data_IF_322264992269
#
_entry.id   IF_322264992269
#
_cell.length_a   1.000
_cell.length_b   1.000
_cell.length_c   1.000
_cell.angle_alpha   90.00
_cell.angle_beta   90.00
_cell.angle_gamma   90.00
#
_symmetry.space_group_name_H-M   'P 1'
#
loop_
_entity.id
_entity.type
_entity.pdbx_description
1 polymer ?
2 non-polymer ?
3 non-polymer ?
4 non-polymer ?
5 water ?
#
# COMPACT_ATOMS: atom_id res chain seq x y z
N UNK A 31 -24.14 -7.58 22.10
CA UNK A 31 -23.36 -8.58 22.84
C UNK A 31 -22.16 -7.90 23.53
N UNK A 32 -21.39 -8.65 24.34
CA UNK A 32 -20.07 -8.19 24.81
C UNK A 32 -19.09 -7.96 23.62
N UNK A 33 -18.34 -6.85 23.62
CA UNK A 33 -17.41 -6.53 22.54
C UNK A 33 -15.96 -6.62 22.97
N UNK A 34 -15.13 -7.12 22.07
CA UNK A 34 -13.70 -7.17 22.23
C UNK A 34 -13.03 -6.18 21.28
N UNK A 35 -11.81 -5.76 21.65
CA UNK A 35 -11.03 -4.78 20.89
C UNK A 35 -9.59 -5.26 20.60
N UNK A 36 -9.01 -4.69 19.55
CA UNK A 36 -7.62 -4.85 19.27
C UNK A 36 -7.15 -3.60 18.53
N UNK A 37 -5.85 -3.32 18.58
CA UNK A 37 -5.29 -2.08 17.99
C UNK A 37 -4.04 -2.38 17.13
N UNK A 38 -4.01 -1.83 15.89
CA UNK A 38 -2.84 -1.91 15.03
C UNK A 38 -2.28 -0.50 14.73
N UNK A 39 -0.98 -0.33 14.97
CA UNK A 39 -0.24 0.82 14.37
C UNK A 39 0.44 0.43 13.07
N UNK A 40 0.05 1.11 11.99
CA UNK A 40 0.58 0.92 10.65
C UNK A 40 1.60 2.00 10.55
N UNK A 41 2.83 1.62 10.77
CA UNK A 41 3.97 2.56 10.70
C UNK A 41 4.56 2.54 9.27
N UNK A 42 4.00 3.35 8.38
CA UNK A 42 4.41 3.30 6.98
C UNK A 42 5.56 4.27 6.77
N UNK A 43 6.12 4.21 5.55
CA UNK A 43 7.22 5.12 5.12
C UNK A 43 6.88 6.60 5.29
N UNK A 44 5.65 7.04 5.01
CA UNK A 44 5.31 8.48 4.98
C UNK A 44 4.39 8.91 6.14
N UNK A 45 3.92 7.99 7.01
CA UNK A 45 2.85 8.32 8.04
C UNK A 45 2.77 7.16 9.02
N UNK A 46 2.16 7.41 10.18
CA UNK A 46 1.72 6.32 11.04
C UNK A 46 0.25 6.55 11.23
N UNK A 47 -0.55 5.49 11.12
CA UNK A 47 -1.98 5.53 11.49
C UNK A 47 -2.27 4.43 12.51
N UNK A 48 -3.19 4.74 13.41
CA UNK A 48 -3.60 3.80 14.42
C UNK A 48 -5.04 3.34 14.16
N UNK A 49 -5.26 2.03 14.07
CA UNK A 49 -6.62 1.57 13.89
C UNK A 49 -7.03 0.78 15.13
N UNK A 50 -8.22 1.12 15.65
CA UNK A 50 -8.93 0.28 16.67
C UNK A 50 -10.07 -0.53 16.02
N UNK A 51 -10.02 -1.84 16.18
CA UNK A 51 -11.01 -2.76 15.60
C UNK A 51 -11.85 -3.31 16.74
N UNK A 52 -13.07 -3.75 16.43
CA UNK A 52 -13.94 -4.33 17.45
C UNK A 52 -14.73 -5.48 16.86
N UNK A 53 -15.13 -6.39 17.74
CA UNK A 53 -15.88 -7.59 17.31
C UNK A 53 -16.66 -8.21 18.49
N UNK A 54 -17.77 -8.89 18.19
CA UNK A 54 -18.54 -9.56 19.27
C UNK A 54 -17.69 -10.69 19.89
N UNK A 55 -17.60 -10.73 21.21
CA UNK A 55 -16.88 -11.76 21.95
C UNK A 55 -17.26 -13.20 21.59
N UNK A 56 -18.56 -13.53 21.47
CA UNK A 56 -19.01 -14.92 21.14
C UNK A 56 -19.30 -15.29 19.67
N UNK A 57 -19.16 -14.33 18.76
CA UNK A 57 -19.30 -14.62 17.34
C UNK A 57 -18.08 -14.00 16.60
N UNK A 58 -16.91 -14.19 17.22
CA UNK A 58 -15.61 -13.59 16.84
C UNK A 58 -14.86 -14.34 15.73
N UNK A 59 -15.25 -15.60 15.53
CA UNK A 59 -14.72 -16.46 14.46
C UNK A 59 -15.42 -16.37 13.11
N UNK A 60 -16.53 -15.63 13.06
CA UNK A 60 -17.23 -15.38 11.79
C UNK A 60 -16.31 -14.53 10.90
N UNK A 61 -16.25 -14.86 9.60
CA UNK A 61 -15.64 -13.95 8.61
C UNK A 61 -16.51 -12.66 8.48
N UNK A 62 -15.86 -11.52 8.23
CA UNK A 62 -16.53 -10.20 8.10
C UNK A 62 -17.02 -9.64 9.42
N UNK A 63 -16.91 -10.39 10.53
CA UNK A 63 -17.38 -9.91 11.86
C UNK A 63 -16.51 -8.75 12.40
N UNK A 64 -15.15 -8.85 12.34
CA UNK A 64 -14.29 -7.77 12.83
C UNK A 64 -14.45 -6.53 11.97
N UNK A 65 -14.70 -5.41 12.59
CA UNK A 65 -14.63 -4.16 11.81
C UNK A 65 -13.99 -3.00 12.56
N UNK A 66 -13.66 -1.94 11.83
CA UNK A 66 -13.06 -0.73 12.38
C UNK A 66 -14.01 0.08 13.31
N UNK A 67 -13.50 0.42 14.48
CA UNK A 67 -14.25 1.17 15.48
C UNK A 67 -13.82 2.62 15.37
N UNK A 68 -12.52 2.91 15.25
CA UNK A 68 -12.06 4.31 15.20
C UNK A 68 -10.63 4.32 14.64
N UNK A 69 -10.08 5.48 14.35
CA UNK A 69 -8.71 5.52 13.88
C UNK A 69 -8.10 6.87 14.24
N UNK A 70 -6.78 6.99 14.16
CA UNK A 70 -6.09 8.23 14.42
C UNK A 70 -4.87 8.30 13.51
N UNK A 71 -4.68 9.49 12.91
CA UNK A 71 -3.53 9.76 12.07
C UNK A 71 -2.51 10.56 12.84
N UNK A 72 -1.35 9.97 13.09
CA UNK A 72 -0.24 10.69 13.76
C UNK A 72 0.23 11.90 12.92
N UNK A 73 0.48 13.06 13.52
CA UNK A 73 1.05 14.25 12.78
C UNK A 73 2.52 14.08 12.39
N UNK A 74 2.88 14.59 11.21
CA UNK A 74 4.27 14.55 10.74
C UNK A 74 4.66 13.23 10.07
N UNK A 75 5.95 13.01 9.89
CA UNK A 75 6.45 11.84 9.14
C UNK A 75 6.28 10.44 9.79
N UNK A 76 6.72 9.40 9.06
CA UNK A 76 6.68 8.04 9.63
C UNK A 76 7.86 7.85 10.58
N UNK A 77 7.83 6.76 11.33
CA UNK A 77 8.85 6.52 12.36
C UNK A 77 10.29 6.58 11.76
N UNK A 78 10.46 6.14 10.50
CA UNK A 78 11.82 6.14 9.95
C UNK A 78 12.37 7.52 9.71
N UNK A 79 11.52 8.58 9.69
CA UNK A 79 11.95 9.91 9.45
C UNK A 79 12.67 10.42 10.71
N UNK A 80 12.60 9.70 11.83
CA UNK A 80 13.34 10.08 13.01
C UNK A 80 14.59 9.24 13.23
N UNK A 81 15.19 8.69 12.18
CA UNK A 81 16.39 7.87 12.37
C UNK A 81 17.47 8.62 13.15
N UNK A 82 17.59 9.94 12.99
CA UNK A 82 18.67 10.63 13.72
C UNK A 82 18.26 11.15 15.06
N UNK A 83 17.02 10.86 15.46
CA UNK A 83 16.45 11.40 16.72
C UNK A 83 15.40 10.40 17.26
N UNK A 84 15.80 9.16 17.61
CA UNK A 84 14.76 8.10 17.72
C UNK A 84 13.72 8.30 18.84
N UNK A 85 14.02 9.13 19.84
CA UNK A 85 13.02 9.31 20.90
C UNK A 85 11.80 10.12 20.45
N UNK A 86 11.99 10.99 19.46
CA UNK A 86 10.88 11.64 18.79
C UNK A 86 9.93 10.61 18.09
N UNK A 87 10.41 9.41 17.74
CA UNK A 87 9.55 8.45 17.05
C UNK A 87 8.51 7.92 18.04
N UNK A 88 8.99 7.48 19.20
CA UNK A 88 8.11 7.16 20.32
C UNK A 88 7.13 8.28 20.69
N UNK A 89 7.64 9.49 20.95
CA UNK A 89 6.80 10.60 21.40
C UNK A 89 5.78 10.98 20.31
N UNK A 90 6.10 10.73 19.04
CA UNK A 90 5.13 11.06 17.97
C UNK A 90 3.80 10.31 18.16
N UNK A 91 3.85 9.15 18.80
CA UNK A 91 2.66 8.30 18.92
C UNK A 91 1.70 8.71 20.05
N UNK A 92 2.08 9.71 20.85
CA UNK A 92 1.41 9.86 22.13
C UNK A 92 -0.04 10.32 21.97
N UNK A 93 -0.29 11.25 21.05
CA UNK A 93 -1.65 11.76 20.94
C UNK A 93 -2.60 10.68 20.47
N UNK A 94 -2.13 9.80 19.60
CA UNK A 94 -3.07 8.80 19.09
C UNK A 94 -3.38 7.79 20.17
N UNK A 95 -2.36 7.38 20.90
CA UNK A 95 -2.55 6.50 22.05
C UNK A 95 -3.51 7.07 23.12
N UNK A 96 -3.46 8.38 23.38
CA UNK A 96 -4.39 8.99 24.32
C UNK A 96 -5.77 8.87 23.77
N UNK A 97 -5.89 8.99 22.45
CA UNK A 97 -7.21 8.80 21.88
C UNK A 97 -7.67 7.34 22.00
N UNK A 98 -6.75 6.38 21.95
CA UNK A 98 -7.10 4.99 22.15
C UNK A 98 -7.59 4.70 23.57
N UNK A 99 -7.03 5.38 24.55
CA UNK A 99 -7.49 5.28 25.91
C UNK A 99 -8.97 5.75 26.04
N UNK A 100 -9.38 6.78 25.30
CA UNK A 100 -10.77 7.21 25.28
C UNK A 100 -11.63 6.27 24.44
N UNK A 101 -11.15 5.80 23.28
CA UNK A 101 -11.89 4.89 22.33
C UNK A 101 -12.18 3.50 22.84
N UNK A 102 -11.24 2.87 23.57
CA UNK A 102 -11.52 1.51 24.11
C UNK A 102 -12.03 1.73 25.55
N UNK A 103 -13.18 1.11 25.92
CA UNK A 103 -13.67 1.32 27.32
C UNK A 103 -12.64 0.82 28.34
N UNK A 104 -12.51 1.54 29.45
CA UNK A 104 -11.47 1.29 30.43
C UNK A 104 -11.37 -0.16 30.87
N UNK A 105 -12.53 -0.76 31.13
CA UNK A 105 -12.58 -2.13 31.64
C UNK A 105 -11.93 -3.18 30.70
N UNK A 106 -11.66 -2.80 29.45
CA UNK A 106 -11.08 -3.69 28.45
C UNK A 106 -9.64 -3.38 28.04
N UNK A 107 -9.11 -2.29 28.57
CA UNK A 107 -7.73 -1.86 28.27
C UNK A 107 -6.71 -3.01 28.33
N UNK A 108 -6.60 -3.62 29.51
CA UNK A 108 -5.64 -4.69 29.78
C UNK A 108 -5.81 -5.90 28.92
N UNK A 109 -7.00 -6.15 28.37
CA UNK A 109 -7.17 -7.32 27.51
C UNK A 109 -7.32 -6.97 26.01
N UNK A 110 -6.80 -5.80 25.63
CA UNK A 110 -6.86 -5.35 24.22
C UNK A 110 -5.43 -5.50 23.66
N UNK A 111 -5.26 -6.43 22.69
CA UNK A 111 -3.89 -6.49 22.12
C UNK A 111 -3.55 -5.24 21.34
N UNK A 112 -2.29 -4.81 21.47
CA UNK A 112 -1.75 -3.72 20.64
C UNK A 112 -0.49 -4.15 19.89
N UNK A 113 -0.44 -3.88 18.58
CA UNK A 113 0.70 -4.29 17.73
C UNK A 113 1.17 -3.07 16.91
N UNK A 114 2.47 -2.95 16.68
CA UNK A 114 2.91 -2.02 15.66
C UNK A 114 3.60 -2.79 14.58
N UNK A 115 3.20 -2.58 13.35
CA UNK A 115 3.94 -3.15 12.23
C UNK A 115 4.44 -2.05 11.31
N UNK A 116 5.70 -2.20 10.86
CA UNK A 116 6.40 -1.19 10.07
C UNK A 116 6.72 -1.73 8.67
N UNK A 117 6.68 -0.85 7.68
CA UNK A 117 6.84 -1.29 6.27
C UNK A 117 8.18 -0.78 5.57
N UNK A 118 8.12 -0.32 4.30
CA UNK A 118 9.33 -0.12 3.47
C UNK A 118 10.16 1.05 3.97
N UNK A 119 9.56 1.98 4.73
CA UNK A 119 10.41 3.09 5.27
C UNK A 119 11.44 2.46 6.22
N UNK A 120 10.99 1.52 7.07
CA UNK A 120 11.91 0.85 8.04
C UNK A 120 12.77 -0.19 7.35
N UNK A 121 12.20 -0.85 6.31
CA UNK A 121 13.05 -1.71 5.48
C UNK A 121 14.20 -0.94 4.82
N UNK A 122 13.91 0.24 4.29
CA UNK A 122 14.99 1.03 3.63
C UNK A 122 15.98 1.55 4.64
N UNK A 123 15.48 2.01 5.79
CA UNK A 123 16.44 2.44 6.86
C UNK A 123 17.33 1.23 7.33
N UNK A 124 16.75 0.02 7.36
CA UNK A 124 17.57 -1.10 7.79
C UNK A 124 18.72 -1.40 6.80
N UNK A 125 18.57 -1.00 5.52
CA UNK A 125 19.68 -1.10 4.52
C UNK A 125 20.77 -0.10 4.84
N UNK A 126 20.34 1.11 5.19
CA UNK A 126 21.20 2.22 5.55
C UNK A 126 21.86 2.02 6.91
N UNK A 127 21.11 1.67 7.92
CA UNK A 127 21.71 1.65 9.24
C UNK A 127 20.90 0.72 10.15
N UNK A 128 21.30 -0.56 10.19
CA UNK A 128 20.62 -1.47 11.11
C UNK A 128 20.59 -0.89 12.55
N UNK A 129 21.62 -0.15 12.98
CA UNK A 129 21.62 0.45 14.35
C UNK A 129 20.58 1.51 14.60
N UNK A 130 20.47 2.49 13.71
CA UNK A 130 19.41 3.50 13.79
C UNK A 130 18.00 2.82 13.80
N UNK A 131 17.85 1.84 12.92
CA UNK A 131 16.62 1.06 12.83
C UNK A 131 16.36 0.46 14.18
N UNK A 132 17.32 -0.25 14.74
CA UNK A 132 17.02 -0.87 16.01
C UNK A 132 16.70 0.18 17.08
N UNK A 133 17.38 1.34 17.07
CA UNK A 133 17.06 2.41 18.07
C UNK A 133 15.63 2.97 17.91
N UNK A 134 15.14 3.07 16.66
CA UNK A 134 13.78 3.57 16.44
C UNK A 134 12.77 2.50 16.99
N UNK A 135 12.98 1.21 16.73
CA UNK A 135 12.06 0.16 17.24
C UNK A 135 12.01 0.21 18.78
N UNK A 136 13.18 0.43 19.38
CA UNK A 136 13.35 0.50 20.83
C UNK A 136 12.59 1.70 21.40
N UNK A 137 12.69 2.88 20.77
CA UNK A 137 11.92 4.03 21.22
C UNK A 137 10.43 3.84 21.12
N UNK A 138 9.93 3.33 19.99
CA UNK A 138 8.46 3.15 19.87
C UNK A 138 8.01 2.11 20.91
N UNK A 139 8.83 1.07 21.12
CA UNK A 139 8.56 -0.03 22.07
C UNK A 139 8.39 0.52 23.50
N UNK A 140 9.39 1.32 23.93
CA UNK A 140 9.34 1.98 25.21
C UNK A 140 8.14 2.93 25.40
N UNK A 141 7.78 3.72 24.40
CA UNK A 141 6.53 4.46 24.52
C UNK A 141 5.28 3.58 24.72
N UNK A 142 5.16 2.54 23.87
CA UNK A 142 3.97 1.70 23.80
C UNK A 142 3.77 0.89 25.07
N UNK A 143 4.87 0.39 25.65
CA UNK A 143 4.79 -0.54 26.75
C UNK A 143 4.33 0.14 28.00
N UNK A 144 4.31 1.47 28.05
CA UNK A 144 3.78 2.10 29.26
C UNK A 144 2.32 2.53 29.15
N UNK A 145 1.67 2.20 28.04
CA UNK A 145 0.20 2.25 28.04
C UNK A 145 -0.37 0.93 28.61
N UNK A 146 -1.64 0.93 29.10
CA UNK A 146 -2.28 -0.25 29.76
C UNK A 146 -2.81 -1.36 28.83
N UNK A 147 -2.57 -1.25 27.53
CA UNK A 147 -2.99 -2.29 26.56
C UNK A 147 -2.13 -3.55 26.63
N UNK A 148 -2.61 -4.68 26.15
CA UNK A 148 -1.74 -5.82 26.03
C UNK A 148 -0.76 -5.65 24.82
N UNK A 149 0.29 -4.87 25.01
CA UNK A 149 1.25 -4.52 23.94
C UNK A 149 1.99 -5.78 23.50
N UNK A 150 1.86 -6.16 22.24
CA UNK A 150 2.42 -7.44 21.77
C UNK A 150 3.63 -7.32 20.87
N UNK A 151 4.20 -6.13 20.71
CA UNK A 151 5.44 -6.02 19.95
C UNK A 151 5.40 -5.06 18.77
N UNK A 152 6.55 -4.43 18.51
CA UNK A 152 6.80 -3.68 17.26
C UNK A 152 7.72 -4.54 16.34
N UNK A 153 7.29 -4.76 15.09
CA UNK A 153 8.01 -5.64 14.18
C UNK A 153 8.04 -4.97 12.79
N UNK A 154 9.03 -5.31 11.98
CA UNK A 154 9.09 -4.89 10.56
C UNK A 154 8.48 -6.03 9.73
N UNK A 155 7.42 -5.78 8.99
CA UNK A 155 6.82 -6.75 8.10
C UNK A 155 7.71 -7.00 6.86
N UNK A 156 7.70 -8.25 6.34
CA UNK A 156 8.38 -8.54 5.06
C UNK A 156 7.45 -8.00 3.98
N UNK A 157 7.94 -7.88 2.75
CA UNK A 157 7.12 -7.45 1.61
C UNK A 157 5.97 -8.42 1.37
N UNK A 158 6.21 -9.72 1.60
CA UNK A 158 5.19 -10.78 1.38
C UNK A 158 4.09 -10.58 2.39
N UNK A 159 4.53 -10.33 3.64
CA UNK A 159 3.52 -10.07 4.73
C UNK A 159 2.59 -8.93 4.34
N UNK A 160 3.20 -7.82 3.89
CA UNK A 160 2.45 -6.61 3.59
C UNK A 160 1.45 -6.80 2.44
N UNK A 161 1.88 -7.48 1.38
CA UNK A 161 0.97 -7.87 0.25
C UNK A 161 -0.13 -8.82 0.71
N UNK A 162 0.23 -9.91 1.38
CA UNK A 162 -0.81 -10.90 1.68
C UNK A 162 -1.84 -10.38 2.68
N UNK A 163 -1.36 -9.70 3.74
CA UNK A 163 -2.30 -9.16 4.76
C UNK A 163 -3.29 -8.16 4.20
N UNK A 164 -2.87 -7.34 3.23
CA UNK A 164 -3.83 -6.53 2.45
C UNK A 164 -4.88 -7.31 1.67
N UNK A 165 -4.46 -8.37 0.97
CA UNK A 165 -5.40 -9.28 0.30
C UNK A 165 -6.37 -9.95 1.30
N UNK A 166 -5.85 -10.37 2.48
CA UNK A 166 -6.74 -10.93 3.50
C UNK A 166 -7.74 -9.86 3.94
N UNK A 167 -7.26 -8.65 4.26
CA UNK A 167 -8.17 -7.56 4.59
C UNK A 167 -9.35 -7.39 3.64
N UNK A 168 -9.05 -7.22 2.36
CA UNK A 168 -10.06 -6.95 1.36
C UNK A 168 -11.05 -8.09 1.29
N UNK A 169 -10.54 -9.32 1.30
CA UNK A 169 -11.41 -10.43 1.00
C UNK A 169 -12.24 -10.85 2.23
N UNK A 170 -11.72 -10.53 3.40
CA UNK A 170 -12.40 -10.85 4.65
C UNK A 170 -13.57 -9.87 4.80
N UNK A 171 -13.29 -8.58 4.58
CA UNK A 171 -14.32 -7.55 4.71
C UNK A 171 -15.51 -7.74 3.78
N UNK A 172 -15.25 -8.24 2.58
CA UNK A 172 -16.26 -8.44 1.54
C UNK A 172 -16.85 -9.89 1.54
N UNK A 173 -16.44 -10.70 2.51
CA UNK A 173 -17.02 -12.04 2.74
C UNK A 173 -16.76 -13.02 1.57
N UNK A 174 -15.61 -12.91 0.95
CA UNK A 174 -15.27 -13.80 -0.14
C UNK A 174 -14.82 -15.15 0.36
N UNK A 175 -14.67 -15.36 1.67
CA UNK A 175 -14.18 -16.70 2.12
C UNK A 175 -15.36 -17.59 2.58
N UNK A 176 -16.58 -17.05 2.60
CA UNK A 176 -17.82 -17.85 2.77
C UNK A 176 -17.95 -18.93 1.65
N UNK A 177 -18.42 -20.09 1.99
CA UNK A 177 -18.50 -21.14 0.96
C UNK A 177 -19.96 -21.10 0.50
N UNK A 178 -20.23 -20.52 -0.67
CA UNK A 178 -21.64 -20.18 -1.06
C UNK A 178 -22.39 -21.36 -1.67
N UNK A 179 -23.69 -21.47 -1.36
CA UNK A 179 -24.41 -22.69 -1.83
C UNK A 179 -25.06 -23.35 -0.63
N UNK A 180 -25.45 -24.60 -0.78
CA UNK A 180 -25.98 -25.30 0.34
C UNK A 180 -25.70 -26.77 0.04
N UNK A 181 -26.02 -27.62 1.01
CA UNK A 181 -25.56 -29.00 0.96
C UNK A 181 -26.19 -29.62 -0.31
N UNK A 182 -25.35 -30.34 -1.07
CA UNK A 182 -25.78 -30.97 -2.32
C UNK A 182 -25.73 -30.04 -3.51
N UNK A 183 -25.46 -28.75 -3.25
CA UNK A 183 -25.42 -27.74 -4.35
C UNK A 183 -24.56 -26.48 -4.03
N UNK A 184 -23.25 -26.66 -4.04
CA UNK A 184 -22.27 -25.57 -3.81
C UNK A 184 -22.06 -24.81 -5.10
N UNK A 185 -21.91 -23.49 -5.04
CA UNK A 185 -21.65 -22.76 -6.31
C UNK A 185 -20.30 -23.21 -6.80
N UNK A 186 -20.18 -23.39 -8.09
CA UNK A 186 -19.02 -23.88 -8.77
C UNK A 186 -18.92 -23.10 -10.10
N UNK A 187 -17.74 -22.53 -10.43
CA UNK A 187 -16.52 -22.43 -9.62
C UNK A 187 -16.85 -21.78 -8.31
N UNK A 188 -16.03 -22.07 -7.32
CA UNK A 188 -16.10 -21.43 -6.00
C UNK A 188 -16.02 -19.88 -6.14
N UNK A 189 -16.62 -19.13 -5.22
CA UNK A 189 -16.59 -17.66 -5.24
C UNK A 189 -15.16 -17.12 -5.50
N UNK A 190 -15.05 -16.17 -6.45
CA UNK A 190 -13.78 -15.56 -6.81
C UNK A 190 -13.30 -14.65 -5.69
N UNK A 191 -11.97 -14.42 -5.62
CA UNK A 191 -11.44 -13.48 -4.64
C UNK A 191 -10.96 -12.23 -5.35
N UNK A 192 -10.72 -11.20 -4.55
CA UNK A 192 -10.36 -9.92 -5.07
C UNK A 192 -8.88 -9.79 -4.90
N UNK A 193 -8.19 -9.53 -6.01
CA UNK A 193 -6.83 -9.14 -5.97
C UNK A 193 -6.60 -7.76 -5.34
N UNK A 194 -5.34 -7.58 -4.89
CA UNK A 194 -4.94 -6.39 -4.07
C UNK A 194 -3.72 -5.72 -4.70
N UNK A 195 -3.83 -4.43 -4.92
CA UNK A 195 -2.70 -3.61 -5.35
C UNK A 195 -2.56 -2.39 -4.42
N UNK A 196 -1.40 -2.28 -3.78
CA UNK A 196 -1.13 -1.25 -2.73
C UNK A 196 0.01 -0.41 -3.29
N UNK A 197 -0.22 0.89 -3.53
CA UNK A 197 0.85 1.82 -3.90
C UNK A 197 1.20 2.67 -2.68
N UNK A 198 2.21 2.23 -1.90
CA UNK A 198 2.62 2.96 -0.70
C UNK A 198 3.59 4.09 -1.10
N UNK A 199 4.24 4.67 -0.09
CA UNK A 199 5.30 5.66 -0.26
C UNK A 199 6.62 5.07 -0.70
N UNK A 200 6.94 3.85 -0.24
CA UNK A 200 8.29 3.33 -0.57
C UNK A 200 8.34 2.00 -1.29
N UNK A 201 7.24 1.27 -1.25
CA UNK A 201 7.13 0.03 -2.07
C UNK A 201 5.70 -0.11 -2.59
N UNK A 202 5.55 -1.03 -3.55
CA UNK A 202 4.23 -1.32 -4.10
C UNK A 202 4.10 -2.85 -4.16
N UNK A 203 2.88 -3.34 -3.83
CA UNK A 203 2.62 -4.77 -3.71
C UNK A 203 1.53 -5.20 -4.70
N UNK A 204 1.68 -6.39 -5.27
CA UNK A 204 0.53 -6.97 -6.02
C UNK A 204 0.33 -8.42 -5.52
N UNK A 205 -0.93 -8.85 -5.36
CA UNK A 205 -1.27 -10.14 -4.67
C UNK A 205 -2.61 -10.57 -5.25
N UNK A 206 -2.66 -11.81 -5.73
CA UNK A 206 -3.90 -12.34 -6.28
C UNK A 206 -3.93 -13.87 -6.27
N UNK A 207 -5.16 -14.44 -6.22
CA UNK A 207 -5.37 -15.86 -6.37
C UNK A 207 -5.11 -16.25 -7.81
N UNK A 208 -4.29 -17.27 -7.99
CA UNK A 208 -3.94 -17.80 -9.34
C UNK A 208 -4.01 -19.32 -9.39
N UNK A 209 -4.45 -19.87 -10.52
CA UNK A 209 -4.34 -21.29 -10.85
C UNK A 209 -3.01 -21.60 -11.60
N UNK A 210 -2.13 -20.64 -11.85
CA UNK A 210 -0.91 -20.98 -12.59
C UNK A 210 0.14 -21.67 -11.76
N UNK A 211 0.99 -22.49 -12.37
CA UNK A 211 2.04 -23.13 -11.55
C UNK A 211 2.99 -22.07 -10.97
N UNK A 212 3.50 -22.28 -9.77
CA UNK A 212 4.42 -21.31 -9.16
C UNK A 212 5.85 -21.60 -9.63
N UNK A 213 6.62 -20.59 -10.05
CA UNK A 213 7.98 -20.88 -10.52
C UNK A 213 9.05 -20.22 -9.68
N UNK A 214 8.64 -19.49 -8.66
CA UNK A 214 9.60 -18.83 -7.75
C UNK A 214 9.03 -18.89 -6.33
N UNK A 215 9.71 -19.61 -5.45
CA UNK A 215 9.14 -19.81 -4.10
C UNK A 215 8.93 -18.53 -3.31
N UNK A 216 9.71 -17.46 -3.61
CA UNK A 216 9.56 -16.22 -2.87
C UNK A 216 8.27 -15.50 -3.25
N UNK A 217 7.59 -15.96 -4.29
CA UNK A 217 6.28 -15.36 -4.70
C UNK A 217 5.06 -16.26 -4.30
N UNK A 218 5.32 -17.47 -3.79
CA UNK A 218 4.26 -18.51 -3.67
C UNK A 218 3.64 -18.43 -2.29
N UNK A 219 2.30 -18.47 -2.19
CA UNK A 219 1.55 -18.30 -0.91
C UNK A 219 0.45 -19.37 -0.88
N UNK A 220 0.36 -20.18 0.17
CA UNK A 220 -0.77 -21.09 0.30
C UNK A 220 -1.47 -20.77 1.61
N UNK A 221 -2.77 -20.44 1.53
CA UNK A 221 -3.61 -20.12 2.72
C UNK A 221 -4.68 -21.21 2.96
N UNK A 222 -4.93 -21.54 4.24
CA UNK A 222 -6.08 -22.36 4.64
C UNK A 222 -7.00 -21.52 5.52
N UNK A 223 -8.11 -21.06 4.93
CA UNK A 223 -9.05 -20.19 5.62
C UNK A 223 -10.39 -20.88 5.56
N UNK A 224 -11.01 -21.10 6.71
CA UNK A 224 -12.39 -21.64 6.78
C UNK A 224 -12.54 -22.91 5.91
N UNK A 225 -11.57 -23.83 6.03
CA UNK A 225 -11.66 -25.14 5.35
C UNK A 225 -11.26 -25.09 3.90
N UNK A 226 -10.84 -23.93 3.38
CA UNK A 226 -10.52 -23.89 1.95
C UNK A 226 -9.08 -23.47 1.68
N UNK A 227 -8.51 -23.99 0.58
CA UNK A 227 -7.14 -23.69 0.15
C UNK A 227 -7.15 -22.62 -0.93
N UNK A 228 -6.44 -21.51 -0.67
CA UNK A 228 -6.25 -20.44 -1.70
C UNK A 228 -4.75 -20.40 -2.04
N UNK A 229 -4.47 -20.57 -3.33
CA UNK A 229 -3.15 -20.54 -3.98
C UNK A 229 -2.98 -19.10 -4.50
N UNK A 230 -2.00 -18.35 -3.97
CA UNK A 230 -1.95 -16.95 -4.16
C UNK A 230 -0.54 -16.60 -4.62
N UNK A 231 -0.43 -15.62 -5.52
CA UNK A 231 0.81 -15.02 -5.91
C UNK A 231 0.98 -13.64 -5.20
N UNK A 232 2.19 -13.32 -4.74
CA UNK A 232 2.42 -11.99 -4.17
C UNK A 232 3.81 -11.51 -4.55
N UNK A 233 3.97 -10.19 -4.70
CA UNK A 233 5.33 -9.64 -4.83
C UNK A 233 5.31 -8.20 -4.35
N UNK A 234 6.41 -7.75 -3.71
CA UNK A 234 6.57 -6.36 -3.29
C UNK A 234 7.77 -5.79 -4.02
N UNK A 235 7.57 -4.70 -4.76
CA UNK A 235 8.64 -3.98 -5.41
C UNK A 235 9.13 -2.83 -4.50
N UNK A 236 10.25 -3.07 -3.82
CA UNK A 236 10.86 -2.06 -2.94
C UNK A 236 11.42 -0.97 -3.95
N UNK A 237 11.27 0.32 -3.59
CA UNK A 237 11.70 1.47 -4.38
C UNK A 237 10.72 1.83 -5.49
N UNK A 238 9.54 1.17 -5.54
CA UNK A 238 8.53 1.46 -6.52
C UNK A 238 7.33 2.07 -5.85
N UNK A 239 7.48 2.45 -4.57
CA UNK A 239 6.51 3.29 -3.88
C UNK A 239 6.46 4.71 -4.43
N UNK A 240 5.36 5.41 -4.22
CA UNK A 240 5.20 6.74 -4.80
C UNK A 240 6.35 7.76 -4.57
N UNK A 241 6.78 7.97 -3.33
CA UNK A 241 7.83 8.99 -2.98
C UNK A 241 9.22 8.55 -3.50
N UNK A 242 9.48 7.24 -3.48
CA UNK A 242 10.72 6.75 -4.09
C UNK A 242 10.71 6.85 -5.65
N UNK A 243 9.56 6.61 -6.33
CA UNK A 243 9.49 6.82 -7.78
C UNK A 243 9.70 8.31 -8.09
N UNK A 244 9.08 9.20 -7.32
CA UNK A 244 9.32 10.68 -7.57
C UNK A 244 10.79 11.08 -7.40
N UNK A 245 11.50 10.45 -6.45
CA UNK A 245 12.91 10.74 -6.26
C UNK A 245 13.78 10.25 -7.38
N UNK A 246 13.50 9.01 -7.87
CA UNK A 246 14.20 8.44 -9.06
C UNK A 246 13.92 9.27 -10.34
N UNK A 247 12.69 9.72 -10.54
CA UNK A 247 12.39 10.57 -11.68
C UNK A 247 13.15 11.87 -11.56
N UNK A 248 13.24 12.43 -10.36
CA UNK A 248 13.94 13.71 -10.14
C UNK A 248 15.45 13.52 -10.47
N UNK A 249 16.05 12.48 -9.94
CA UNK A 249 17.46 12.16 -10.21
C UNK A 249 17.69 11.97 -11.73
N UNK A 250 16.84 11.15 -12.32
CA UNK A 250 16.92 10.85 -13.73
C UNK A 250 16.72 12.15 -14.57
N UNK A 251 15.76 12.99 -14.20
CA UNK A 251 15.53 14.24 -14.91
C UNK A 251 16.79 15.14 -14.84
N UNK A 252 17.47 15.11 -13.71
CA UNK A 252 18.63 16.03 -13.53
C UNK A 252 19.79 15.53 -14.39
N UNK A 253 19.91 14.22 -14.49
CA UNK A 253 21.01 13.63 -15.20
C UNK A 253 20.83 13.81 -16.72
N UNK A 254 19.65 13.46 -17.25
CA UNK A 254 19.38 13.48 -18.69
C UNK A 254 18.96 14.86 -19.19
N UNK A 255 18.25 15.65 -18.41
CA UNK A 255 17.64 16.85 -19.04
C UNK A 255 18.00 18.19 -18.43
N UNK A 256 18.32 18.23 -17.14
CA UNK A 256 18.48 19.51 -16.42
C UNK A 256 17.21 20.38 -16.50
N UNK A 257 16.08 19.73 -16.80
CA UNK A 257 14.73 20.28 -16.59
C UNK A 257 13.85 19.03 -16.27
N UNK A 258 12.63 19.22 -15.78
CA UNK A 258 11.75 18.09 -15.40
C UNK A 258 10.49 18.05 -16.30
N UNK A 259 10.47 17.18 -17.29
CA UNK A 259 9.39 17.09 -18.25
C UNK A 259 8.07 16.67 -17.64
N UNK A 260 8.11 15.94 -16.52
CA UNK A 260 6.86 15.63 -15.80
C UNK A 260 6.34 16.80 -15.01
N UNK A 261 7.19 17.78 -14.70
CA UNK A 261 6.71 18.91 -13.90
C UNK A 261 6.03 19.99 -14.78
N UNK A 262 5.02 20.70 -14.22
CA UNK A 262 4.28 21.64 -15.06
C UNK A 262 5.15 22.85 -15.37
N UNK A 263 5.09 23.29 -16.63
CA UNK A 263 5.77 24.53 -17.12
C UNK A 263 5.43 25.71 -16.22
N UNK A 264 6.46 26.33 -15.63
CA UNK A 264 6.28 27.47 -14.73
C UNK A 264 6.39 27.10 -13.25
N UNK A 265 6.63 25.83 -12.97
CA UNK A 265 6.83 25.42 -11.64
C UNK A 265 8.33 25.16 -11.54
N UNK A 266 8.92 25.61 -10.46
CA UNK A 266 10.30 25.19 -10.20
C UNK A 266 10.66 25.26 -8.73
N UNK A 267 11.81 24.68 -8.39
CA UNK A 267 12.18 24.61 -7.04
C UNK A 267 13.69 24.48 -6.85
N UNK A 268 14.18 24.80 -5.64
CA UNK A 268 15.57 24.64 -5.26
C UNK A 268 15.75 23.23 -4.74
N UNK A 269 16.44 22.37 -5.47
CA UNK A 269 16.58 20.94 -5.09
C UNK A 269 17.92 20.68 -4.33
N UNK A 270 17.77 20.07 -3.16
CA UNK A 270 18.90 19.74 -2.31
C UNK A 270 19.38 18.30 -2.70
N UNK A 271 20.52 18.24 -3.39
CA UNK A 271 21.03 17.00 -4.02
C UNK A 271 21.29 15.86 -3.01
N UNK A 272 21.83 16.20 -1.85
CA UNK A 272 21.98 15.25 -0.74
C UNK A 272 20.73 14.43 -0.44
N UNK A 273 19.56 15.10 -0.46
CA UNK A 273 18.29 14.43 -0.24
C UNK A 273 17.95 13.52 -1.42
N UNK A 274 18.14 14.02 -2.65
CA UNK A 274 17.95 13.16 -3.83
C UNK A 274 18.82 11.92 -3.78
N UNK A 275 20.10 12.05 -3.49
CA UNK A 275 21.03 10.94 -3.61
C UNK A 275 21.24 10.06 -2.35
N UNK A 276 20.75 10.49 -1.20
CA UNK A 276 20.88 9.66 0.01
C UNK A 276 19.98 8.43 0.07
N UNK A 277 18.91 8.37 -0.70
CA UNK A 277 18.00 7.24 -0.58
C UNK A 277 18.62 5.97 -1.19
N UNK A 278 18.41 4.81 -0.55
CA UNK A 278 18.97 3.63 -1.23
C UNK A 278 18.37 3.45 -2.64
N UNK A 279 17.24 4.08 -2.94
CA UNK A 279 16.56 3.91 -4.23
C UNK A 279 17.18 4.68 -5.44
N UNK A 280 17.94 5.72 -5.16
CA UNK A 280 18.41 6.70 -6.17
C UNK A 280 19.89 6.78 -6.23
N UNK A 281 20.54 6.62 -5.07
CA UNK A 281 22.00 6.76 -5.00
C UNK A 281 22.79 5.99 -6.11
N UNK A 282 22.11 5.04 -6.77
CA UNK A 282 22.64 4.44 -8.00
C UNK A 282 22.25 5.19 -9.27
N UNK A 283 22.54 6.50 -9.34
CA UNK A 283 22.25 7.35 -10.53
C UNK A 283 23.20 8.55 -10.66
N UNK A 291 27.01 21.42 -6.80
CA UNK A 291 27.34 20.57 -5.65
C UNK A 291 26.15 20.36 -4.68
N UNK A 292 25.76 21.34 -3.87
CA UNK A 292 24.70 21.05 -2.90
C UNK A 292 23.23 21.36 -3.36
N UNK A 293 22.99 22.51 -3.99
CA UNK A 293 21.60 22.89 -4.33
C UNK A 293 21.47 23.20 -5.83
N UNK A 294 20.54 22.56 -6.54
CA UNK A 294 20.33 22.97 -7.95
C UNK A 294 18.87 23.46 -8.20
N UNK A 295 18.70 24.48 -9.05
CA UNK A 295 17.36 24.91 -9.48
C UNK A 295 16.86 23.98 -10.54
N UNK A 296 15.59 23.56 -10.45
CA UNK A 296 14.97 22.70 -11.48
C UNK A 296 13.54 23.17 -11.81
N UNK A 297 13.23 23.26 -13.11
CA UNK A 297 11.95 23.77 -13.58
C UNK A 297 11.19 22.70 -14.41
N UNK A 298 9.85 22.79 -14.42
CA UNK A 298 9.01 21.91 -15.26
C UNK A 298 8.82 22.37 -16.72
N UNK A 299 8.59 21.45 -17.64
CA UNK A 299 8.31 21.77 -19.03
C UNK A 299 6.97 21.25 -19.60
N UNK A 300 6.10 20.61 -18.80
CA UNK A 300 4.80 20.12 -19.28
C UNK A 300 4.89 19.27 -20.56
N UNK A 301 5.86 18.36 -20.59
CA UNK A 301 6.14 17.55 -21.77
C UNK A 301 5.67 16.10 -21.57
N UNK A 302 4.46 15.80 -22.03
CA UNK A 302 3.91 14.48 -21.76
C UNK A 302 4.75 13.37 -22.37
N UNK A 303 5.27 13.63 -23.56
CA UNK A 303 5.95 12.60 -24.30
C UNK A 303 7.30 12.26 -23.70
N UNK A 304 8.06 13.28 -23.31
CA UNK A 304 9.31 13.12 -22.59
C UNK A 304 9.11 12.58 -21.19
N UNK A 305 8.02 12.99 -20.53
CA UNK A 305 7.63 12.40 -19.22
C UNK A 305 7.37 10.89 -19.38
N UNK A 306 6.62 10.50 -20.41
CA UNK A 306 6.36 9.08 -20.69
C UNK A 306 7.69 8.33 -20.83
N UNK A 307 8.66 8.88 -21.56
CA UNK A 307 9.99 8.26 -21.78
C UNK A 307 10.82 8.17 -20.52
N UNK A 308 10.79 9.18 -19.67
CA UNK A 308 11.48 9.16 -18.35
C UNK A 308 10.95 8.04 -17.47
N UNK A 309 9.63 7.94 -17.39
CA UNK A 309 8.96 6.88 -16.60
C UNK A 309 9.21 5.47 -17.18
N UNK A 310 9.20 5.32 -18.49
CA UNK A 310 9.48 4.00 -19.05
C UNK A 310 10.89 3.49 -18.64
N UNK A 311 11.86 4.34 -18.41
CA UNK A 311 13.12 3.84 -17.88
C UNK A 311 13.04 3.12 -16.53
N UNK A 312 11.93 3.27 -15.79
CA UNK A 312 11.83 2.64 -14.47
C UNK A 312 11.71 1.11 -14.57
N UNK A 313 11.27 0.61 -15.75
CA UNK A 313 10.89 -0.78 -15.93
C UNK A 313 11.86 -1.51 -16.84
N UNK A 314 12.66 -2.40 -16.26
CA UNK A 314 13.55 -3.24 -17.07
C UNK A 314 12.82 -4.51 -17.56
N UNK A 315 12.46 -4.53 -18.82
CA UNK A 315 11.78 -5.69 -19.42
C UNK A 315 12.78 -6.44 -20.31
N UNK A 316 14.08 -6.29 -20.03
CA UNK A 316 15.07 -6.83 -20.95
C UNK A 316 15.31 -8.35 -20.84
N UNK A 317 15.04 -8.99 -19.69
CA UNK A 317 15.14 -10.45 -19.68
C UNK A 317 14.33 -11.09 -18.56
N UNK A 318 14.07 -12.38 -18.72
CA UNK A 318 13.11 -13.04 -17.88
C UNK A 318 13.62 -14.45 -17.67
N UNK A 319 14.07 -14.79 -16.45
CA UNK A 319 14.63 -16.13 -16.31
C UNK A 319 13.54 -17.16 -16.10
N UNK A 320 12.25 -16.78 -16.24
CA UNK A 320 11.10 -17.63 -15.91
C UNK A 320 10.27 -17.81 -17.18
N UNK A 321 9.17 -18.56 -17.11
CA UNK A 321 8.32 -18.72 -18.29
C UNK A 321 7.66 -17.39 -18.69
N UNK A 322 7.52 -16.49 -17.73
CA UNK A 322 7.06 -15.15 -18.01
C UNK A 322 7.20 -14.26 -16.78
N UNK A 323 7.32 -12.96 -17.00
CA UNK A 323 7.69 -12.01 -15.99
C UNK A 323 6.74 -10.78 -16.00
N UNK A 324 6.68 -10.04 -14.87
CA UNK A 324 6.16 -8.68 -14.82
C UNK A 324 7.27 -7.82 -15.40
N UNK A 325 8.22 -7.40 -14.57
CA UNK A 325 9.37 -6.61 -15.02
C UNK A 325 10.53 -6.82 -14.01
N UNK A 326 11.72 -6.30 -14.33
CA UNK A 326 12.92 -6.46 -13.57
C UNK A 326 13.26 -7.90 -13.31
N UNK A 327 12.86 -8.79 -14.21
CA UNK A 327 13.17 -10.21 -14.11
C UNK A 327 12.31 -10.93 -13.05
N UNK A 328 11.17 -10.33 -12.67
CA UNK A 328 10.37 -10.90 -11.59
C UNK A 328 9.31 -11.85 -12.21
N UNK A 329 9.33 -13.10 -11.76
CA UNK A 329 8.20 -14.00 -12.09
C UNK A 329 6.82 -13.40 -11.76
N UNK A 330 5.89 -13.54 -12.70
CA UNK A 330 4.50 -13.20 -12.45
C UNK A 330 3.60 -13.95 -13.45
N UNK A 331 2.63 -14.72 -12.92
CA UNK A 331 1.59 -15.36 -13.77
C UNK A 331 0.60 -14.29 -14.35
N UNK A 332 -0.20 -14.65 -15.37
CA UNK A 332 -1.15 -13.69 -15.94
C UNK A 332 -2.12 -13.12 -14.87
N UNK A 333 -2.28 -11.80 -14.82
CA UNK A 333 -3.32 -11.26 -13.91
C UNK A 333 -4.65 -11.85 -14.30
N UNK A 334 -5.53 -12.17 -13.34
CA UNK A 334 -6.88 -12.71 -13.57
C UNK A 334 -7.79 -12.24 -12.42
N UNK A 335 -9.07 -12.11 -12.68
CA UNK A 335 -10.08 -11.88 -11.64
C UNK A 335 -10.18 -10.38 -11.33
N UNK A 336 -11.06 -10.03 -10.38
CA UNK A 336 -11.24 -8.61 -9.94
C UNK A 336 -10.05 -8.18 -9.09
N UNK A 337 -9.76 -6.88 -9.04
CA UNK A 337 -8.70 -6.33 -8.16
C UNK A 337 -9.26 -5.11 -7.51
N UNK A 338 -8.82 -4.79 -6.27
CA UNK A 338 -8.99 -3.42 -5.69
C UNK A 338 -7.58 -2.76 -5.61
N UNK A 339 -7.47 -1.55 -6.14
CA UNK A 339 -6.27 -0.71 -6.19
C UNK A 339 -6.57 0.42 -5.19
N UNK A 340 -5.83 0.41 -4.07
CA UNK A 340 -6.07 1.33 -2.97
C UNK A 340 -4.82 2.25 -2.76
N UNK A 341 -4.70 2.82 -1.56
CA UNK A 341 -3.65 3.80 -1.22
C UNK A 341 -3.35 4.77 -2.37
N UNK A 342 -2.10 4.93 -2.82
CA UNK A 342 -1.93 5.98 -3.88
C UNK A 342 -2.56 5.71 -5.25
N UNK A 343 -2.88 4.45 -5.55
CA UNK A 343 -3.71 4.19 -6.77
C UNK A 343 -4.97 5.01 -6.67
N UNK A 344 -5.58 4.94 -5.48
CA UNK A 344 -6.86 5.57 -5.23
C UNK A 344 -6.66 7.06 -5.19
N UNK A 345 -5.70 7.54 -4.39
CA UNK A 345 -5.56 9.02 -4.30
C UNK A 345 -5.38 9.66 -5.72
N UNK A 346 -4.58 8.98 -6.58
CA UNK A 346 -4.24 9.55 -7.91
C UNK A 346 -5.44 9.53 -8.85
N UNK A 347 -6.15 8.40 -8.85
CA UNK A 347 -7.33 8.27 -9.65
C UNK A 347 -8.46 9.27 -9.19
N UNK A 348 -8.52 9.54 -7.89
CA UNK A 348 -9.52 10.42 -7.34
C UNK A 348 -9.27 11.86 -7.83
N UNK A 349 -8.00 12.23 -7.89
CA UNK A 349 -7.61 13.54 -8.49
C UNK A 349 -8.01 13.57 -9.97
N UNK A 350 -7.64 12.52 -10.72
CA UNK A 350 -7.95 12.54 -12.13
C UNK A 350 -9.45 12.66 -12.34
N UNK A 351 -10.26 11.93 -11.57
CA UNK A 351 -11.70 11.95 -11.81
C UNK A 351 -12.38 13.20 -11.20
N UNK A 352 -12.13 13.46 -9.91
CA UNK A 352 -12.79 14.52 -9.14
C UNK A 352 -12.30 15.95 -9.42
N UNK A 353 -10.99 16.11 -9.50
CA UNK A 353 -10.42 17.40 -9.76
C UNK A 353 -10.28 17.67 -11.27
N UNK A 354 -9.70 16.73 -12.03
CA UNK A 354 -9.49 16.97 -13.46
C UNK A 354 -10.76 16.77 -14.26
N UNK A 355 -11.70 15.98 -13.76
CA UNK A 355 -12.96 15.81 -14.46
C UNK A 355 -12.95 14.83 -15.62
N UNK A 356 -12.03 13.87 -15.60
CA UNK A 356 -11.63 13.05 -16.73
C UNK A 356 -11.98 11.60 -16.45
N UNK A 357 -12.43 10.85 -17.46
CA UNK A 357 -12.76 9.46 -17.11
C UNK A 357 -11.50 8.59 -17.09
N UNK A 358 -11.49 7.54 -16.26
CA UNK A 358 -10.38 6.56 -16.22
C UNK A 358 -10.91 5.08 -16.35
N UNK A 359 -12.04 4.90 -17.00
CA UNK A 359 -12.64 3.56 -17.11
C UNK A 359 -11.91 2.55 -17.99
N UNK A 360 -11.11 2.98 -18.93
CA UNK A 360 -10.29 2.04 -19.73
C UNK A 360 -8.83 2.46 -19.65
N UNK A 361 -7.88 1.59 -20.01
CA UNK A 361 -6.45 2.02 -20.01
C UNK A 361 -6.19 3.16 -20.95
N UNK A 362 -6.95 3.21 -22.03
CA UNK A 362 -6.81 4.26 -23.01
C UNK A 362 -7.27 5.59 -22.43
N UNK A 363 -8.40 5.58 -21.72
CA UNK A 363 -8.84 6.77 -20.99
C UNK A 363 -7.85 7.24 -19.90
N UNK A 364 -7.30 6.28 -19.20
CA UNK A 364 -6.31 6.60 -18.15
C UNK A 364 -5.11 7.28 -18.81
N UNK A 365 -4.73 6.75 -19.96
CA UNK A 365 -3.56 7.34 -20.66
C UNK A 365 -3.84 8.76 -21.16
N UNK A 366 -5.04 8.98 -21.70
CA UNK A 366 -5.44 10.34 -22.15
C UNK A 366 -5.49 11.31 -20.98
N UNK A 367 -6.02 10.84 -19.83
CA UNK A 367 -6.15 11.68 -18.63
C UNK A 367 -4.75 12.14 -18.18
N UNK A 368 -3.79 11.22 -18.31
CA UNK A 368 -2.43 11.49 -17.90
C UNK A 368 -1.77 12.50 -18.85
N UNK A 369 -2.03 12.41 -20.15
CA UNK A 369 -1.44 13.36 -21.09
C UNK A 369 -2.01 14.72 -20.85
N UNK A 370 -3.33 14.77 -20.69
CA UNK A 370 -4.00 16.02 -20.48
C UNK A 370 -3.42 16.72 -19.21
N UNK A 371 -3.36 15.98 -18.11
CA UNK A 371 -2.75 16.44 -16.85
C UNK A 371 -1.31 16.92 -17.06
N UNK A 372 -0.45 16.09 -17.62
CA UNK A 372 0.96 16.45 -17.88
C UNK A 372 1.16 17.70 -18.77
N UNK A 373 0.18 17.94 -19.64
CA UNK A 373 0.25 19.11 -20.52
C UNK A 373 -0.28 20.40 -19.89
N UNK A 374 -0.81 20.37 -18.68
CA UNK A 374 -1.16 21.61 -17.99
C UNK A 374 0.10 22.45 -17.60
N UNK A 375 0.10 23.74 -17.89
CA UNK A 375 1.06 24.64 -17.22
C UNK A 375 0.80 24.71 -15.70
N UNK A 376 1.80 25.16 -14.95
CA UNK A 376 1.63 25.31 -13.49
C UNK A 376 0.48 26.26 -13.16
N UNK A 377 0.36 27.32 -13.94
CA UNK A 377 -0.75 28.23 -13.74
C UNK A 377 -2.13 27.58 -14.08
N UNK A 378 -2.25 26.92 -15.24
CA UNK A 378 -3.40 26.04 -15.52
C UNK A 378 -3.75 25.10 -14.36
N UNK A 379 -2.80 24.24 -13.98
CA UNK A 379 -3.00 23.28 -12.92
C UNK A 379 -3.45 23.89 -11.60
N UNK A 380 -2.86 25.02 -11.22
CA UNK A 380 -3.17 25.66 -9.93
C UNK A 380 -4.56 26.26 -9.92
N UNK A 381 -5.00 26.70 -11.09
CA UNK A 381 -6.32 27.27 -11.29
C UNK A 381 -7.41 26.21 -11.13
N UNK A 382 -7.14 24.94 -11.49
CA UNK A 382 -8.07 23.83 -11.16
C UNK A 382 -8.10 23.41 -9.68
N UNK A 383 -7.18 23.94 -8.83
CA UNK A 383 -7.21 23.51 -7.38
C UNK A 383 -7.23 24.68 -6.44
N UNK A 384 -8.38 24.93 -5.85
CA UNK A 384 -8.33 26.27 -5.22
C UNK A 384 -7.75 26.24 -3.83
N UNK A 385 -7.70 25.04 -3.24
CA UNK A 385 -7.23 24.79 -1.89
C UNK A 385 -5.77 24.45 -1.91
N UNK A 386 -5.31 23.75 -0.90
CA UNK A 386 -3.85 23.58 -0.75
C UNK A 386 -3.19 22.82 -1.95
N UNK A 387 -1.99 23.27 -2.30
CA UNK A 387 -1.25 22.78 -3.45
C UNK A 387 -0.17 21.72 -3.14
N UNK A 388 -0.03 21.25 -1.91
CA UNK A 388 1.03 20.27 -1.70
C UNK A 388 0.68 19.07 -2.60
N UNK A 389 1.68 18.36 -3.10
CA UNK A 389 1.46 17.25 -4.04
C UNK A 389 1.05 17.61 -5.46
N UNK A 390 0.62 18.85 -5.69
CA UNK A 390 0.02 19.22 -6.96
C UNK A 390 0.93 19.04 -8.23
N UNK A 391 2.17 19.47 -8.11
CA UNK A 391 3.17 19.30 -9.17
C UNK A 391 3.51 17.84 -9.50
N UNK A 392 3.03 16.90 -8.68
CA UNK A 392 3.47 15.50 -8.77
C UNK A 392 2.47 14.60 -9.41
N UNK A 393 1.23 15.06 -9.62
CA UNK A 393 0.19 14.15 -10.18
C UNK A 393 0.50 13.63 -11.58
N UNK A 394 1.12 14.47 -12.42
CA UNK A 394 1.43 14.03 -13.79
C UNK A 394 2.41 12.84 -13.74
N UNK A 395 3.50 12.99 -12.99
CA UNK A 395 4.45 11.87 -12.81
C UNK A 395 3.82 10.58 -12.23
N UNK A 396 3.00 10.72 -11.20
CA UNK A 396 2.46 9.52 -10.49
C UNK A 396 1.43 8.81 -11.39
N UNK A 397 0.59 9.58 -12.07
CA UNK A 397 -0.41 9.00 -13.03
C UNK A 397 0.32 8.26 -14.18
N UNK A 398 1.41 8.88 -14.67
CA UNK A 398 2.17 8.27 -15.73
C UNK A 398 2.80 6.96 -15.22
N UNK A 399 3.43 7.01 -14.07
CA UNK A 399 3.92 5.80 -13.44
C UNK A 399 2.83 4.71 -13.30
N UNK A 400 1.63 5.09 -12.84
CA UNK A 400 0.53 4.14 -12.63
C UNK A 400 0.06 3.53 -13.96
N UNK A 401 -0.15 4.35 -14.98
CA UNK A 401 -0.51 3.79 -16.24
C UNK A 401 0.53 2.81 -16.78
N UNK A 402 1.80 3.17 -16.67
CA UNK A 402 2.85 2.24 -17.12
C UNK A 402 3.02 0.99 -16.23
N UNK A 403 2.97 1.20 -14.89
CA UNK A 403 3.02 0.05 -14.01
C UNK A 403 1.97 -1.03 -14.35
N UNK A 404 0.71 -0.64 -14.47
CA UNK A 404 -0.36 -1.56 -14.81
C UNK A 404 -0.19 -2.16 -16.24
N UNK A 405 0.13 -1.31 -17.22
CA UNK A 405 0.13 -1.83 -18.61
C UNK A 405 1.45 -2.51 -18.94
N UNK A 406 2.57 -1.83 -18.83
CA UNK A 406 3.86 -2.43 -19.19
C UNK A 406 4.42 -3.34 -18.15
N UNK A 407 4.19 -3.03 -16.87
CA UNK A 407 4.79 -3.83 -15.80
C UNK A 407 4.03 -5.09 -15.44
N UNK A 408 2.74 -4.95 -15.13
CA UNK A 408 1.89 -6.07 -14.67
C UNK A 408 1.16 -6.76 -15.83
N UNK A 409 1.20 -6.16 -17.00
CA UNK A 409 0.50 -6.66 -18.24
C UNK A 409 -1.00 -6.74 -18.14
N UNK A 410 -1.63 -5.78 -17.46
CA UNK A 410 -3.07 -5.61 -17.67
C UNK A 410 -3.30 -5.31 -19.17
N UNK A 411 -4.44 -5.73 -19.75
CA UNK A 411 -4.87 -5.15 -21.04
C UNK A 411 -6.29 -4.56 -20.87
N UNK A 412 -6.95 -4.18 -21.95
CA UNK A 412 -8.26 -3.53 -21.78
C UNK A 412 -9.22 -4.53 -21.10
N UNK A 413 -9.25 -5.79 -21.56
CA UNK A 413 -10.09 -6.82 -20.93
C UNK A 413 -9.85 -7.06 -19.44
N UNK A 414 -8.60 -7.32 -19.03
CA UNK A 414 -8.36 -7.54 -17.57
C UNK A 414 -8.50 -6.23 -16.70
N UNK A 415 -8.27 -5.06 -17.30
CA UNK A 415 -8.33 -3.77 -16.55
C UNK A 415 -9.77 -3.41 -16.14
N UNK A 416 -10.71 -3.86 -16.97
CA UNK A 416 -12.11 -3.70 -16.69
C UNK A 416 -12.49 -4.25 -15.31
N UNK A 417 -11.73 -5.21 -14.81
CA UNK A 417 -12.06 -5.88 -13.53
C UNK A 417 -11.34 -5.22 -12.34
N UNK A 418 -10.60 -4.13 -12.56
CA UNK A 418 -9.95 -3.34 -11.46
C UNK A 418 -10.85 -2.19 -10.99
N UNK A 419 -11.02 -2.08 -9.69
CA UNK A 419 -11.74 -0.93 -9.12
C UNK A 419 -10.77 -0.14 -8.20
N UNK A 420 -11.00 1.16 -8.11
CA UNK A 420 -10.19 2.04 -7.25
C UNK A 420 -11.00 2.43 -6.00
N UNK A 421 -10.66 1.90 -4.84
CA UNK A 421 -11.44 2.21 -3.60
C UNK A 421 -10.47 2.13 -2.45
N UNK A 422 -10.77 2.78 -1.32
CA UNK A 422 -9.87 2.71 -0.12
C UNK A 422 -10.61 2.18 1.15
N UNK A 423 -11.87 1.82 1.02
CA UNK A 423 -12.72 1.50 2.16
C UNK A 423 -13.63 0.34 1.77
N UNK A 424 -13.86 -0.61 2.67
CA UNK A 424 -14.91 -1.61 2.45
C UNK A 424 -15.68 -1.74 3.74
N UNK A 425 -17.02 -1.83 3.69
CA UNK A 425 -17.84 -1.94 4.93
C UNK A 425 -17.30 -1.04 6.04
N UNK A 426 -17.11 0.25 5.79
CA UNK A 426 -16.64 1.14 6.89
C UNK A 426 -15.25 0.91 7.46
N UNK A 427 -14.42 0.12 6.84
CA UNK A 427 -13.11 -0.09 7.38
C UNK A 427 -12.14 0.31 6.29
N UNK A 428 -11.07 1.04 6.61
CA UNK A 428 -10.01 1.40 5.63
C UNK A 428 -9.33 0.12 5.13
N UNK A 429 -9.06 0.03 3.82
CA UNK A 429 -8.41 -1.16 3.23
C UNK A 429 -6.88 -1.03 3.41
N UNK A 430 -6.21 -2.02 3.96
CA UNK A 430 -4.75 -1.89 4.15
C UNK A 430 -4.35 -3.26 4.67
N UNK A 431 -3.10 -3.44 5.04
CA UNK A 431 -2.68 -4.71 5.61
C UNK A 431 -3.03 -4.80 7.11
N UNK A 432 -3.31 -3.68 7.81
CA UNK A 432 -3.44 -3.70 9.33
C UNK A 432 -4.47 -4.74 9.85
N UNK A 433 -5.68 -4.73 9.27
CA UNK A 433 -6.69 -5.67 9.69
C UNK A 433 -6.22 -7.15 9.54
N UNK A 434 -5.66 -7.49 8.39
CA UNK A 434 -5.30 -8.90 8.16
C UNK A 434 -4.17 -9.27 9.08
N UNK A 435 -3.28 -8.30 9.35
CA UNK A 435 -2.19 -8.52 10.37
C UNK A 435 -2.75 -8.85 11.75
N UNK A 436 -3.69 -8.00 12.16
CA UNK A 436 -4.43 -8.21 13.41
C UNK A 436 -5.12 -9.61 13.51
N UNK A 437 -5.86 -9.96 12.47
CA UNK A 437 -6.57 -11.24 12.35
C UNK A 437 -5.59 -12.38 12.51
N UNK A 438 -4.44 -12.26 11.86
CA UNK A 438 -3.44 -13.35 11.95
C UNK A 438 -2.85 -13.49 13.37
N UNK A 439 -2.36 -12.37 13.90
CA UNK A 439 -1.70 -12.43 15.18
C UNK A 439 -2.67 -12.66 16.35
N UNK A 440 -3.94 -12.32 16.19
CA UNK A 440 -4.88 -12.59 17.28
C UNK A 440 -5.53 -13.94 17.02
N UNK A 441 -5.09 -14.61 15.96
CA UNK A 441 -5.57 -15.94 15.65
C UNK A 441 -7.09 -16.00 15.47
N UNK A 442 -7.64 -15.06 14.74
CA UNK A 442 -9.09 -14.99 14.58
C UNK A 442 -9.70 -15.56 13.25
N UNK A 443 -8.87 -16.02 12.28
CA UNK A 443 -9.39 -16.75 11.08
C UNK A 443 -8.98 -18.21 11.26
N UNK A 444 -9.94 -19.11 11.48
CA UNK A 444 -9.52 -20.49 11.69
C UNK A 444 -9.15 -21.19 10.37
N UNK A 445 -8.23 -22.12 10.42
CA UNK A 445 -7.84 -22.91 9.27
C UNK A 445 -9.06 -23.78 8.83
N UNK A 446 -9.83 -24.29 9.79
CA UNK A 446 -11.06 -25.06 9.44
C UNK A 446 -12.22 -24.68 10.31
N UNK A 447 -13.45 -24.83 9.82
CA UNK A 447 -14.66 -24.61 10.65
C UNK A 447 -14.70 -25.65 11.83
N UNK A 448 -15.37 -25.31 12.97
CA UNK A 448 -15.34 -26.23 14.15
C UNK A 448 -16.16 -27.51 13.91
N UNK A 449 -15.58 -28.68 14.22
CA UNK A 449 -16.23 -29.98 13.90
C UNK A 449 -16.26 -30.22 12.38
N UNK A 450 -15.63 -29.33 11.63
CA UNK A 450 -15.50 -29.44 10.15
C UNK A 450 -16.87 -29.41 9.48
N UNK A 451 -17.84 -28.73 10.12
CA UNK A 451 -19.23 -28.66 9.60
C UNK A 451 -19.74 -30.06 9.25
N UNK A 452 -19.40 -31.06 10.09
CA UNK A 452 -19.78 -32.46 9.86
C UNK A 452 -19.30 -33.11 8.50
N UNK A 453 -18.22 -32.55 7.92
CA UNK A 453 -17.64 -33.07 6.68
C UNK A 453 -18.48 -32.72 5.45
N UNK A 454 -19.56 -31.94 5.65
CA UNK A 454 -20.57 -31.63 4.57
C UNK A 454 -20.02 -30.68 3.51
N UNK A 455 -18.85 -30.08 3.76
CA UNK A 455 -18.15 -29.29 2.76
C UNK A 455 -17.10 -30.15 2.03
N UNK A 456 -16.92 -31.45 2.35
CA UNK A 456 -15.81 -32.25 1.73
C UNK A 456 -15.99 -32.37 0.21
N UNK A 457 -15.01 -32.32 -0.49
X LIG B 1 4.69 2.25 2.79
X LIG B 1 3.44 1.33 2.71
X LIG B 1 5.44 2.11 1.46
X LIG B 1 5.67 1.98 3.97
X LIG B 1 4.10 3.76 2.75
X LIG B 1 2.80 4.44 3.44
X LIG B 1 3.26 5.52 4.41
X LIG B 1 1.94 3.34 4.13
X LIG B 1 2.01 5.17 2.33
X LIG B 1 0.50 5.61 2.20
X LIG B 1 -0.27 4.52 1.57
X LIG B 1 -0.02 6.15 3.49
X LIG B 1 0.51 6.79 1.18
X LIG B 1 0.89 6.49 -0.18
X LIG B 1 1.54 7.67 -0.89
X LIG B 1 0.45 8.61 -1.04
X LIG B 1 2.62 8.45 -0.09
X LIG B 1 3.62 9.04 -0.97
X LIG B 1 1.75 9.45 0.68
X LIG B 1 2.40 10.64 1.02
X LIG B 1 0.72 9.83 -0.36
X LIG B 1 -0.54 10.37 0.16
X LIG B 1 -1.14 10.17 1.41
X LIG B 1 -2.31 10.74 1.52
X LIG B 1 -2.52 11.36 0.26
X LIG B 1 -3.60 12.14 -0.26
X LIG B 1 -4.61 12.50 0.31
X LIG B 1 -3.45 12.58 -1.56
X LIG B 1 -2.35 12.25 -2.31
X LIG B 1 -2.33 12.71 -3.57
X LIG B 1 -1.31 11.52 -1.86
X LIG B 1 -1.45 11.12 -0.56
X LIG C 1 1.67 1.44 3.53
X LIG D 1 9.79 15.26 -6.64
X LIG D 1 8.62 15.32 -7.51
X LIG D 1 9.64 15.85 -5.22
X LIG D 1 8.34 16.42 -4.91
X LIG D 1 10.03 14.85 -4.11
X LIG D 1 11.22 14.10 -4.46
X LIG E 1 -16.42 -8.70 -3.58
X LIG E 1 -17.49 -7.73 -3.72
X LIG E 1 -15.68 -8.89 -4.91
X LIG E 1 -14.71 -9.94 -4.87
X LIG E 1 -16.64 -9.51 -5.89
X LIG E 1 -15.78 -10.42 -6.61
X LIG F 1 -13.33 7.55 -8.95
X LIG F 1 -12.80 8.32 -7.85
X LIG F 1 -12.71 6.15 -8.89
X LIG F 1 -12.80 5.74 -7.51
X LIG F 1 -13.34 5.13 -9.88
X LIG F 1 -12.86 5.14 -11.25
#
# INVERSE_FOLDING_TARGET
>A
MAHHHHHHVGTGSNDDDDKSPDPTQDVREPPALKYGIVLDAGSSHTSMFVYKWPADKENDTGIVGQHSSCDVQGGGISSYANDPSKAGQSLVRCLEQALRDVPRDRHASTPLYLGATAGMRLLNLTSPEATARVLEAVTQTLTQYPFDFRGARILSGQDEGVFGWVTANYLLENFIKYGWVGRWIRPRKGTLGAMDLGGASTQITFETTSPSEDPGNEVHLRLYGQHYRVYTHSFLCYGRDQILLRLLASALQIHRFHPCWPKGYSTQVLLQEVYQSPCTMGQRPRAFNGSAIVSLSGTSNATLCRDLVSRLFNISSCPFSQCSFNGVFQPPVAGNFIAFSAFYYTVDFLTTVMGLPVGTLKQLEEATEITCNQTWTELQARVPGQKTRLADYCAVAMFIHQLLSRGYHFDERSFREVVFQKKAADTAVGWALGYMLNLTNLIPADLPGLRKGTHFS
>B hetero
1 GNP PG O1G O2G O3G N3B PB O1B O2B O3A PA O1A O2A O5' C5' C4' O4' C3' O3' C2' O2' C1' N9 C8 N7 C5 C6 O6 N1 C2 N2 N3 C4
>C hetero
1 MG MG
>D hetero
1 GOL C1 O1 C2 O2 C3 O3
>E hetero
1 GOL C1 O1 C2 O2 C3 O3
>F hetero
1 GOL C1 O1 C2 O2 C3 O3
#
